data_IF_032000018337
#
_entry.id   IF_032000018337
#
_cell.length_a   1.000
_cell.length_b   1.000
_cell.length_c   1.000
_cell.angle_alpha   90.00
_cell.angle_beta   90.00
_cell.angle_gamma   90.00
#
_symmetry.space_group_name_H-M   'P 1'
#
loop_
_entity.id
_entity.type
_entity.pdbx_description
1 polymer ?
#
# COMPACT_ATOMS: atom_id res chain seq x y z
N UNK A 1 13.14 23.05 -9.14
CA UNK A 1 12.26 21.68 -9.51
C UNK A 1 10.46 21.92 -9.65
N UNK A 2 9.68 22.78 -8.62
CA UNK A 2 8.40 22.88 -8.50
C UNK A 2 7.77 23.74 -10.20
N UNK A 3 8.76 24.58 -11.02
CA UNK A 3 8.50 24.92 -12.05
C UNK A 3 8.80 24.17 -13.48
N UNK A 4 9.71 22.64 -13.18
CA UNK A 4 9.79 22.22 -14.05
C UNK A 4 8.69 20.77 -13.94
N UNK A 5 8.01 20.77 -12.95
CA UNK A 5 7.35 19.50 -12.77
C UNK A 5 5.60 20.13 -13.21
N UNK A 6 5.96 21.54 -12.88
CA UNK A 6 4.09 21.83 -13.62
C UNK A 6 4.21 22.17 -15.27
N UNK A 7 5.53 22.38 -15.83
CA UNK A 7 5.48 21.79 -17.54
C UNK A 7 5.06 20.88 -17.42
N UNK A 8 6.00 19.57 -16.69
CA UNK A 8 5.13 18.35 -17.51
C UNK A 8 3.94 17.62 -17.41
N UNK A 9 3.10 17.85 -15.70
CA UNK A 9 2.13 17.77 -15.40
C UNK A 9 1.22 18.98 -16.87
N UNK A 10 1.59 20.16 -17.00
CA UNK A 10 0.99 20.71 -18.32
C UNK A 10 1.13 19.91 -19.72
N UNK A 11 2.29 19.30 -20.03
CA UNK A 11 2.11 18.43 -20.98
C UNK A 11 1.59 17.26 -20.93
N UNK A 12 1.11 16.68 -20.34
CA UNK A 12 0.15 15.30 -19.73
C UNK A 12 -1.19 15.46 -20.06
N UNK A 13 -1.19 16.73 -19.32
CA UNK A 13 -2.77 17.25 -19.01
C UNK A 13 -3.08 17.73 -20.94
N UNK A 14 -2.35 18.62 -21.49
CA UNK A 14 -2.45 18.55 -22.65
C UNK A 14 -2.99 18.15 -23.75
N UNK A 15 -2.88 16.64 -23.41
CA UNK A 15 -3.63 15.40 -24.61
C UNK A 15 -4.61 15.44 -24.15
N UNK A 16 -5.53 15.81 -23.04
CA UNK A 16 -6.62 15.33 -22.10
C UNK A 16 -6.86 13.66 -22.07
N UNK A 17 -6.00 13.22 -21.31
CA UNK A 17 -5.87 11.97 -20.92
C UNK A 17 -6.86 11.43 -20.16
N UNK A 18 -7.60 10.04 -20.10
CA UNK A 18 -8.43 9.88 -19.39
C UNK A 18 -7.98 9.20 -17.62
N UNK A 19 -6.17 8.91 -18.28
CA UNK A 19 -5.46 8.76 -16.97
C UNK A 19 -4.27 9.35 -16.91
N UNK A 20 -3.57 9.98 -16.10
CA UNK A 20 -2.44 9.68 -15.53
C UNK A 20 -1.63 9.30 -14.74
N UNK A 21 -0.30 8.58 -14.90
CA UNK A 21 -0.01 8.19 -14.11
C UNK A 21 1.42 9.14 -13.90
N UNK A 22 1.52 9.57 -12.15
CA UNK A 22 2.19 10.43 -11.70
C UNK A 22 3.27 9.07 -10.58
N UNK A 23 4.51 9.25 -10.92
CA UNK A 23 5.45 8.03 -10.66
C UNK A 23 6.61 9.30 -9.65
N UNK A 24 6.20 9.34 -8.56
CA UNK A 24 6.99 10.17 -7.80
C UNK A 24 7.03 11.24 -7.90
N UNK A 25 6.46 12.09 -8.00
CA UNK A 25 6.12 13.56 -8.92
C UNK A 25 6.57 14.41 -8.09
N UNK A 26 6.69 14.75 -6.46
CA UNK A 26 7.44 15.09 -5.65
C UNK A 26 8.86 14.96 -5.22
N UNK A 27 9.87 13.84 -5.90
CA UNK A 27 10.65 13.48 -5.74
C UNK A 27 11.85 14.87 -5.69
N UNK A 28 12.61 15.00 -4.57
CA UNK A 28 13.19 15.98 -4.78
C UNK A 28 12.63 17.40 -4.50
N UNK A 29 11.30 17.89 -4.64
CA UNK A 29 10.92 18.89 -3.65
C UNK A 29 10.75 19.51 -2.53
N UNK A 30 10.81 20.81 -1.82
CA UNK A 30 10.72 21.03 -1.06
C UNK A 30 9.38 20.62 -0.28
N UNK A 31 9.01 20.50 0.99
CA UNK A 31 7.50 20.11 1.55
C UNK A 31 6.34 20.82 0.92
N UNK A 32 6.79 22.48 0.74
CA UNK A 32 5.75 23.29 0.37
C UNK A 32 5.29 23.15 -1.06
N UNK A 33 6.09 22.90 -1.85
CA UNK A 33 6.08 22.61 -3.36
C UNK A 33 5.43 21.70 -3.73
N UNK A 34 6.02 20.33 -3.10
CA UNK A 34 4.98 18.77 -2.78
C UNK A 34 3.94 19.18 -2.74
N UNK A 35 3.20 19.84 -1.41
CA UNK A 35 1.86 19.97 -1.29
C UNK A 35 1.65 21.08 -2.43
N UNK A 36 1.39 22.01 -3.11
CA UNK A 36 1.13 22.37 -4.15
C UNK A 36 1.03 21.36 -5.23
N UNK A 37 1.44 20.70 -5.58
CA UNK A 37 1.61 20.15 -6.83
C UNK A 37 1.17 18.43 -6.96
N UNK A 38 0.52 17.88 -5.71
CA UNK A 38 0.13 16.97 -5.11
C UNK A 38 -1.28 17.81 -5.28
N UNK A 39 -2.03 18.72 -4.67
CA UNK A 39 -3.29 19.45 -4.68
C UNK A 39 -3.07 20.02 -6.22
N UNK A 40 -2.21 20.50 -6.81
CA UNK A 40 -2.74 21.17 -8.73
C UNK A 40 -3.40 19.49 -9.24
N UNK A 41 -2.38 18.35 -9.05
CA UNK A 41 -2.60 16.82 -9.52
C UNK A 41 -3.99 16.72 -9.77
N UNK A 42 -4.45 16.71 -7.88
CA UNK A 42 -5.96 16.35 -7.54
C UNK A 42 -7.09 17.59 -8.40
N UNK A 43 -7.03 18.77 -7.78
CA UNK A 43 -7.59 19.52 -8.61
C UNK A 43 -7.67 19.35 -10.28
N UNK A 44 -6.80 19.21 -11.04
CA UNK A 44 -6.62 18.90 -12.81
C UNK A 44 -7.41 17.79 -12.94
N UNK A 45 -7.61 16.29 -12.00
CA UNK A 45 -8.59 15.08 -11.94
C UNK A 45 -9.72 15.47 -11.98
N UNK A 46 -10.22 16.27 -10.80
CA UNK A 46 -11.57 16.72 -10.50
C UNK A 46 -11.84 17.64 -11.55
N UNK A 47 -11.44 18.57 -12.34
CA UNK A 47 -12.01 19.51 -13.37
C UNK A 47 -11.90 19.07 -14.61
N UNK A 48 -11.22 17.93 -15.02
CA UNK A 48 -10.69 17.42 -16.63
C UNK A 48 -11.53 15.99 -16.57
N UNK A 49 -12.37 15.20 -15.48
CA UNK A 49 -12.61 13.94 -15.27
C UNK A 49 -11.61 12.78 -15.17
N UNK A 50 -10.24 13.53 -15.42
CA UNK A 50 -9.03 12.46 -15.46
C UNK A 50 -8.88 12.07 -14.00
N UNK A 51 -8.61 10.60 -14.52
CA UNK A 51 -8.39 9.57 -13.43
C UNK A 51 -6.35 9.65 -13.03
N UNK A 52 -6.31 9.57 -12.09
CA UNK A 52 -4.70 9.93 -11.07
C UNK A 52 -4.33 8.40 -10.73
N UNK A 53 -3.33 7.72 -11.28
CA UNK A 53 -2.84 7.05 -10.43
C UNK A 53 -1.26 7.28 -9.95
N UNK A 54 -1.23 7.70 -8.78
CA UNK A 54 -0.19 8.01 -7.59
C UNK A 54 0.97 6.82 -7.59
N UNK A 55 2.14 6.79 -8.19
CA UNK A 55 3.14 5.76 -7.32
C UNK A 55 3.79 6.91 -6.30
N UNK A 56 3.84 6.67 -5.07
CA UNK A 56 4.98 6.95 -3.85
C UNK A 56 5.18 6.19 -2.60
N UNK A 57 6.27 6.33 -2.05
CA UNK A 57 6.53 6.08 -0.36
C UNK A 57 5.78 6.95 0.63
N UNK A 58 5.10 8.26 0.41
CA UNK A 58 4.56 8.86 1.17
C UNK A 58 3.70 8.55 1.56
N UNK A 59 3.10 7.98 2.43
CA UNK A 59 1.74 7.69 3.29
C UNK A 59 0.75 8.73 3.45
N UNK A 60 1.37 9.84 4.13
CA UNK A 60 0.80 11.32 4.21
C UNK A 60 -0.11 11.71 3.01
N UNK A 61 0.81 11.55 2.40
CA UNK A 61 0.92 12.30 0.43
C UNK A 61 -0.48 11.67 0.77
N UNK A 62 -0.84 9.60 0.30
CA UNK A 62 -1.36 8.83 -0.07
C UNK A 62 -2.93 9.01 0.92
N UNK A 63 -2.56 9.45 2.51
CA UNK A 63 -3.76 9.43 3.31
C UNK A 63 -4.84 11.05 2.79
N UNK A 64 -4.10 11.98 2.75
CA UNK A 64 -4.72 13.18 2.37
C UNK A 64 -5.36 13.28 0.65
N UNK A 65 -4.66 12.43 -0.41
CA UNK A 65 -5.47 12.62 -1.62
C UNK A 65 -5.70 11.74 -1.98
N UNK A 66 -5.59 10.42 -1.93
CA UNK A 66 -6.29 8.80 -2.71
C UNK A 66 -7.12 8.56 -1.96
N UNK A 67 -8.36 8.10 -2.78
CA UNK A 67 -9.74 7.70 -2.96
C UNK A 67 -9.51 6.18 -2.33
N UNK A 68 -8.40 5.52 -3.38
CA UNK A 68 -7.69 3.90 -2.92
C UNK A 68 -6.38 4.07 -3.23
N UNK A 69 -5.88 3.15 -2.48
CA UNK A 69 -4.79 2.53 -2.46
C UNK A 69 -4.20 1.28 -2.62
N UNK A 70 -3.47 0.88 -3.64
CA UNK A 70 -3.26 -0.68 -3.71
C UNK A 70 -1.35 -0.72 -3.14
N UNK A 71 -1.50 -1.35 -1.82
CA UNK A 71 -0.15 -1.61 -1.64
C UNK A 71 0.68 -2.96 -2.35
N UNK A 72 2.25 -2.74 -2.62
CA UNK A 72 2.93 -3.72 -2.94
C UNK A 72 3.71 -4.23 -2.30
N UNK A 73 4.24 -5.36 -2.47
CA UNK A 73 5.07 -5.90 -2.12
C UNK A 73 5.84 -7.08 -3.22
N UNK A 74 6.94 -6.78 -3.62
CA UNK A 74 7.85 -7.60 -4.34
C UNK A 74 7.32 -7.76 -5.65
N UNK A 75 6.69 -6.52 -6.21
CA UNK A 75 5.88 -6.70 -7.84
C UNK A 75 4.61 -6.89 -7.65
N UNK A 76 3.90 -7.43 -6.45
CA UNK A 76 2.77 -7.63 -6.46
C UNK A 76 2.12 -7.14 -5.24
N UNK A 77 0.23 -7.57 -5.68
CA UNK A 77 -0.54 -6.23 -4.87
C UNK A 77 -0.44 -7.17 -3.81
N UNK A 78 0.07 -6.90 -2.84
CA UNK A 78 -0.44 -7.20 -1.35
C UNK A 78 -1.77 -6.70 -0.44
N UNK A 79 -2.30 -5.56 -0.76
CA UNK A 79 -3.46 -5.14 -0.21
C UNK A 79 -4.00 -3.99 -1.24
N UNK A 80 -5.49 -4.26 -1.28
CA UNK A 80 -5.71 -3.13 -1.77
C UNK A 80 -7.58 -2.96 -1.54
N UNK A 81 -7.72 -1.29 -1.78
CA UNK A 81 -9.02 -1.06 -1.05
C UNK A 81 -9.27 0.52 -0.52
N UNK A 82 -10.25 1.18 0.04
CA UNK A 82 -10.28 2.52 0.22
C UNK A 82 -9.10 2.64 1.58
N UNK A 83 -8.47 4.22 1.22
CA UNK A 83 -7.68 4.63 1.41
C UNK A 83 -7.85 4.48 3.39
N UNK A 84 -9.42 4.95 3.65
CA UNK A 84 -9.04 5.30 4.98
C UNK A 84 -9.40 3.43 6.14
N UNK A 85 -9.55 2.83 5.19
CA UNK A 85 -9.88 1.16 5.58
C UNK A 85 -8.29 0.34 5.52
N UNK A 86 -7.69 0.64 4.48
CA UNK A 86 -6.16 0.02 4.87
C UNK A 86 -4.86 0.88 5.61
N UNK A 87 -5.48 1.70 5.45
CA UNK A 87 -4.53 3.11 7.32
C UNK A 87 -4.84 2.64 8.36
N UNK A 88 -6.55 2.03 8.43
CA UNK A 88 -6.86 2.51 9.73
C UNK A 88 -7.26 0.80 9.84
N UNK A 89 -7.69 -0.06 9.34
CA UNK A 89 -7.85 -1.62 9.72
C UNK A 89 -7.20 -2.38 8.71
N UNK A 90 -5.17 -2.63 8.65
CA UNK A 90 -5.06 -2.62 7.40
C UNK A 90 -5.04 -4.84 7.74
N UNK A 91 -4.91 -5.44 6.43
CA UNK A 91 -5.64 -6.58 6.45
C UNK A 91 -4.23 -7.44 6.58
N UNK A 92 -3.46 -7.42 5.42
CA UNK A 92 -2.00 -7.82 5.15
C UNK A 92 -0.79 -7.56 6.07
N UNK A 93 -0.34 -8.85 6.90
CA UNK A 93 0.56 -8.77 7.71
C UNK A 93 1.54 -7.76 7.29
N UNK A 94 1.70 -7.29 5.84
CA UNK A 94 3.24 -6.32 5.45
C UNK A 94 2.29 -5.25 5.64
N UNK A 95 1.12 -4.91 5.26
CA UNK A 95 0.25 -3.60 5.39
C UNK A 95 0.45 -3.14 7.28
N UNK A 96 0.18 -3.96 7.62
CA UNK A 96 0.72 -3.90 9.06
C UNK A 96 1.35 -3.41 9.97
N UNK A 97 2.17 -3.94 9.32
CA UNK A 97 4.17 -3.59 9.62
C UNK A 97 4.20 -2.50 9.20
N UNK A 98 3.97 -2.12 8.05
CA UNK A 98 3.95 -1.06 7.25
C UNK A 98 3.19 0.76 8.03
N UNK A 99 2.32 0.58 8.45
CA UNK A 99 1.70 1.38 8.79
C UNK A 99 1.74 1.30 10.55
N UNK A 100 2.74 0.42 11.11
CA UNK A 100 3.15 0.41 12.66
C UNK A 100 4.45 1.43 12.43
N UNK A 101 5.26 1.43 11.34
CA UNK A 101 6.29 1.86 11.47
C UNK A 101 6.00 3.25 10.57
N UNK A 102 4.94 3.62 10.76
CA UNK A 102 4.39 4.65 10.31
C UNK A 102 4.87 5.85 11.60
N UNK A 103 5.53 6.87 12.39
CA UNK A 103 5.02 7.88 13.60
C UNK A 103 3.93 8.49 13.69
N UNK A 104 3.53 8.42 14.81
CA UNK A 104 2.18 8.88 15.12
C UNK A 104 2.28 9.87 15.73
N UNK A 105 1.72 11.37 15.59
CA UNK A 105 1.63 12.56 16.37
C UNK A 105 1.55 12.35 17.66
N UNK A 106 1.96 11.72 18.77
CA UNK A 106 1.77 11.55 20.08
C UNK A 106 1.96 10.50 20.64
N UNK A 107 2.49 9.34 20.23
CA UNK A 107 3.17 8.28 20.85
C UNK A 107 4.55 8.06 20.54
N UNK A 108 5.09 8.41 21.99
CA UNK A 108 6.35 8.73 22.12
C UNK A 108 7.01 6.94 22.37
N UNK A 109 6.69 6.20 21.74
CA UNK A 109 6.95 4.58 22.10
C UNK A 109 8.51 5.25 21.15
N UNK A 110 9.48 4.83 22.69
CA UNK A 110 10.84 4.99 21.99
C UNK A 110 10.98 3.83 21.23
N UNK A 111 10.32 3.14 20.32
CA UNK A 111 10.45 2.16 19.49
C UNK A 111 9.49 1.91 18.14
N UNK A 112 9.50 2.89 17.05
CA UNK A 112 8.85 2.50 15.82
C UNK A 112 8.92 0.76 15.37
N UNK A 113 7.81 0.19 15.13
CA UNK A 113 7.52 -1.15 14.76
C UNK A 113 8.59 -1.35 13.18
N UNK A 114 9.30 -2.20 13.65
CA UNK A 114 10.46 -2.32 12.34
C UNK A 114 10.05 -3.97 12.04
N UNK A 115 9.84 -3.72 10.70
CA UNK A 115 9.51 -4.95 9.63
C UNK A 115 10.93 -5.74 9.68
N UNK A 116 11.43 -6.96 10.30
CA UNK A 116 12.23 -7.75 9.93
C UNK A 116 12.92 -8.31 8.74
N UNK A 117 14.15 -8.40 8.84
CA UNK A 117 14.49 -9.15 7.34
C UNK A 117 14.77 -7.88 6.15
N UNK A 118 15.29 -8.78 5.00
CA UNK A 118 15.34 -7.71 3.31
C UNK A 118 14.28 -7.64 2.94
N UNK A 119 14.03 -7.34 1.62
CA UNK A 119 13.50 -7.56 0.64
C UNK A 119 13.62 -8.28 -0.24
N UNK A 120 13.14 -9.82 -0.62
CA UNK A 120 13.64 -10.40 -1.74
C UNK A 120 13.65 -9.65 -3.01
N UNK A 121 15.00 -10.62 -3.43
CA UNK A 121 15.51 -9.76 -5.40
C UNK A 121 13.94 -10.41 -5.94
N UNK A 122 13.74 -9.03 -6.83
CA UNK A 122 12.56 -9.66 -7.45
C UNK A 122 13.00 -10.80 -8.81
N UNK A 123 14.37 -11.35 -8.61
CA UNK A 123 15.23 -12.81 -9.49
C UNK A 123 14.75 -13.79 -8.85
N UNK A 124 14.49 -13.89 -7.38
CA UNK A 124 14.43 -15.09 -6.42
C UNK A 124 13.38 -14.65 -5.74
N UNK A 125 12.05 -14.32 -5.70
CA UNK A 125 11.13 -13.97 -5.22
C UNK A 125 10.62 -15.50 -4.26
N UNK A 126 10.52 -15.73 -3.44
CA UNK A 126 10.01 -17.39 -2.51
C UNK A 126 8.83 -17.43 -3.01
N UNK A 127 8.66 -19.07 -2.92
CA UNK A 127 7.26 -19.82 -3.62
C UNK A 127 6.56 -19.01 -2.32
N UNK A 128 5.32 -19.38 -2.86
CA UNK A 128 4.25 -19.04 -1.88
C UNK A 128 3.84 -17.71 -2.29
N UNK A 129 3.15 -16.88 -0.85
CA UNK A 129 3.23 -15.89 -0.12
C UNK A 129 4.93 -14.98 -0.63
N UNK A 130 4.59 -14.10 -1.11
CA UNK A 130 6.31 -13.09 -1.21
C UNK A 130 6.75 -12.89 0.13
N UNK A 131 5.95 -12.37 0.91
CA UNK A 131 6.51 -11.63 2.48
C UNK A 131 6.40 -13.19 3.46
N UNK A 132 6.33 -14.30 3.09
CA UNK A 132 6.11 -15.20 3.78
C UNK A 132 7.46 -15.44 4.67
N UNK A 133 8.96 -15.08 4.33
CA UNK A 133 10.29 -15.98 5.41
C UNK A 133 10.09 -14.18 5.92
N UNK A 134 9.09 -13.00 6.14
CA UNK A 134 9.25 -11.95 7.41
C UNK A 134 7.98 -12.03 7.67
N UNK A 135 7.06 -12.53 7.17
CA UNK A 135 5.46 -12.95 8.11
C UNK A 135 5.89 -13.28 9.65
N UNK A 136 5.29 -12.63 10.45
CA UNK A 136 5.34 -13.20 11.92
C UNK A 136 4.33 -14.33 12.26
N UNK A 137 3.12 -14.13 10.84
CA UNK A 137 1.89 -14.65 11.16
C UNK A 137 1.90 -15.95 10.11
N UNK A 138 3.05 -16.28 9.58
CA UNK A 138 3.19 -17.59 8.69
C UNK A 138 2.68 -18.72 8.94
N UNK A 139 2.99 -18.73 10.86
CA UNK A 139 2.73 -20.44 11.12
C UNK A 139 1.01 -20.38 11.39
N UNK A 140 0.26 -19.34 12.02
CA UNK A 140 -1.30 -19.38 12.21
C UNK A 140 -1.82 -19.76 10.20
N UNK A 141 -1.55 -19.98 9.54
CA UNK A 141 -2.07 -20.50 8.40
C UNK A 141 -1.90 -22.07 8.30
N UNK A 142 -2.77 -23.19 8.56
CA UNK A 142 -2.53 -24.63 8.34
C UNK A 142 -1.88 -25.07 6.61
N UNK A 143 -1.49 -26.30 6.56
CA UNK A 143 -1.01 -26.88 5.75
C UNK A 143 0.60 -26.16 4.84
N UNK A 144 0.77 -25.39 5.62
CA UNK A 144 2.02 -24.71 5.08
C UNK A 144 1.76 -23.60 3.80
N UNK A 145 0.56 -23.75 3.59
CA UNK A 145 0.40 -22.64 2.29
C UNK A 145 0.64 -21.08 1.86
N UNK A 146 1.45 -20.69 3.07
CA UNK A 146 2.09 -19.48 2.99
C UNK A 146 3.10 -19.62 2.10
N UNK A 147 3.92 -20.92 1.96
CA UNK A 147 5.64 -21.33 1.69
C UNK A 147 5.14 -21.99 0.08
N UNK A 148 4.05 -22.57 0.27
CA UNK A 148 3.75 -23.56 -1.13
C UNK A 148 3.17 -22.58 -1.96
N UNK A 149 1.74 -22.26 -1.66
CA UNK A 149 0.68 -22.16 -2.44
C UNK A 149 0.59 -20.17 -2.51
N UNK A 150 0.38 -19.21 -3.87
CA UNK A 150 0.81 -17.87 -3.89
C UNK A 150 -1.22 -17.86 -3.41
N UNK A 151 -0.98 -16.94 -2.77
CA UNK A 151 -2.45 -15.96 -3.02
C UNK A 151 -2.90 -15.35 -3.47
N UNK A 152 -4.24 -15.06 -3.66
CA UNK A 152 -4.88 -14.46 -4.64
C UNK A 152 -5.24 -13.13 -3.74
N UNK A 153 -5.85 -11.85 -4.55
CA UNK A 153 -6.54 -11.13 -3.32
C UNK A 153 -7.89 -11.72 -3.15
N UNK A 154 -8.21 -11.77 -1.46
CA UNK A 154 -9.24 -12.32 -0.86
C UNK A 154 -10.17 -11.58 -0.55
N UNK A 155 -11.62 -11.25 -0.10
CA UNK A 155 -11.83 -10.18 0.70
C UNK A 155 -11.22 -9.99 2.18
N UNK A 156 -11.65 -8.97 2.35
CA UNK A 156 -10.57 -9.20 3.87
C UNK A 156 -11.39 -7.80 4.17
N UNK A 157 -12.17 -7.72 5.33
CA UNK A 157 -13.31 -6.57 5.48
C UNK A 157 -13.59 -5.63 4.84
N UNK A 158 -13.44 -4.94 4.17
CA UNK A 158 -13.75 -3.77 3.11
C UNK A 158 -12.65 -3.49 2.34
N UNK A 159 -11.56 -4.46 2.17
CA UNK A 159 -10.22 -4.34 1.72
C UNK A 159 -10.24 -5.80 0.70
N UNK A 160 -9.15 -5.87 0.16
CA UNK A 160 -8.86 -7.33 -0.57
C UNK A 160 -7.56 -7.72 -0.24
N UNK A 161 -6.76 -8.51 0.00
CA UNK A 161 -5.63 -8.72 1.08
C UNK A 161 -4.95 -10.14 0.23
N UNK A 162 -3.87 -9.95 -0.52
CA UNK A 162 -3.37 -11.19 -0.94
C UNK A 162 -2.75 -12.17 0.42
N UNK A 163 -3.33 -12.71 0.99
CA UNK A 163 -3.23 -13.49 2.33
C UNK A 163 -4.21 -14.68 2.69
N UNK A 164 -3.39 -15.44 3.13
CA UNK A 164 -4.47 -16.74 3.74
C UNK A 164 -4.66 -17.03 4.59
N UNK A 165 -4.56 -16.09 5.86
CA UNK A 165 -5.53 -16.13 7.14
C UNK A 165 -6.96 -15.44 6.27
N UNK A 166 -6.81 -14.60 5.61
CA UNK A 166 -8.57 -14.56 5.17
C UNK A 166 -9.12 -15.04 4.02
N UNK A 167 -8.57 -16.91 3.99
CA UNK A 167 -9.02 -18.06 3.09
C UNK A 167 -10.36 -18.55 4.72
N UNK A 168 -11.55 -18.71 3.53
CA UNK A 168 -12.76 -19.08 4.19
C UNK A 168 -12.81 -20.29 4.74
N UNK A 169 -11.93 -21.28 4.23
CA UNK A 169 -11.16 -22.43 4.95
C UNK A 169 -10.73 -22.17 6.15
N UNK A 170 -9.83 -20.89 7.12
CA UNK A 170 -9.30 -20.96 7.61
C UNK A 170 -10.35 -20.38 9.02
N UNK A 171 -11.03 -19.86 8.44
CA UNK A 171 -12.59 -19.54 9.34
C UNK A 171 -12.97 -20.26 10.21
N UNK A 172 -12.81 -21.62 10.32
CA UNK A 172 -13.34 -22.47 10.87
C UNK A 172 -12.19 -23.06 12.29
N UNK A 173 -10.94 -22.64 12.14
CA UNK A 173 -9.60 -22.83 12.89
C UNK A 173 -10.16 -21.65 14.06
N UNK A 174 -10.40 -20.81 13.78
CA UNK A 174 -10.55 -19.90 15.10
C UNK A 174 -11.40 -19.66 15.96
N UNK A 175 -12.47 -20.43 15.98
CA UNK A 175 -13.81 -20.35 16.89
C UNK A 175 -13.14 -21.60 18.17
N UNK A 176 -12.15 -21.85 18.70
CA UNK A 176 -11.40 -22.40 19.80
C UNK A 176 -11.23 -21.59 20.65
N UNK A 177 -11.57 -20.83 21.47
CA UNK A 177 -11.30 -19.78 22.90
C UNK A 177 -11.48 -21.39 23.89
N UNK A 178 -10.14 -21.86 24.34
CA UNK A 178 -10.93 -22.38 25.90
C UNK A 178 -11.32 -21.52 27.02
N UNK A 179 -11.95 -22.35 27.67
CA UNK A 179 -12.89 -21.51 28.73
C UNK A 179 -11.65 -21.72 29.71
#
# INVERSE_FOLDING_TARGET
>A
GGMRQRVVISLALAAQPKLIIADEPTTALDVSIQAQIIQLLKKLGREHGTAVMLVTHDMGVIAETADRVAVMYAGRIAEIGPVAEVIHHPQHPYTIGLMGAIPSVGDYNERLAQIEGSMPRLTAIPAGCAFNPRCTRVNDVPGQRCTTERPGLLPAGKTRAACWLHATDNAAAHTKVPA
#
